data_IF_734010991661
#
_entry.id   IF_734010991661
#
_cell.length_a   1.000
_cell.length_b   1.000
_cell.length_c   1.000
_cell.angle_alpha   90.00
_cell.angle_beta   90.00
_cell.angle_gamma   90.00
#
_symmetry.space_group_name_H-M   'P 1'
#
loop_
_entity.id
_entity.type
_entity.pdbx_description
1 polymer ?
#
# COMPACT_ATOMS: atom_id res chain seq x y z
N UNK A 1 -62.70 34.26 -2.07
CA UNK A 1 -62.62 33.02 -2.31
C UNK A 1 -61.39 33.04 -3.70
N UNK A 2 -60.35 32.98 -3.16
CA UNK A 2 -59.07 32.48 -4.01
C UNK A 2 -59.03 30.73 -4.05
N UNK A 3 -58.70 30.38 -5.07
CA UNK A 3 -58.92 28.81 -5.54
C UNK A 3 -57.54 28.34 -5.90
N UNK A 4 -56.82 27.59 -4.56
CA UNK A 4 -55.43 26.58 -5.05
C UNK A 4 -55.34 25.94 -5.96
N UNK A 5 -54.65 25.91 -6.54
CA UNK A 5 -54.44 24.78 -8.20
C UNK A 5 -53.82 23.53 -7.41
N UNK A 6 -54.58 22.78 -7.52
CA UNK A 6 -54.28 21.29 -7.74
C UNK A 6 -53.01 20.40 -7.97
N UNK A 7 -51.78 20.13 -7.39
CA UNK A 7 -50.95 19.06 -7.30
C UNK A 7 -51.07 18.11 -7.68
N UNK A 8 -51.29 17.91 -9.14
CA UNK A 8 -50.95 16.51 -10.14
C UNK A 8 -49.95 16.06 -9.58
N UNK A 9 -50.10 14.45 -8.10
CA UNK A 9 -49.07 14.02 -8.67
C UNK A 9 -48.93 12.85 -9.30
N UNK A 10 -47.65 13.21 -9.55
CA UNK A 10 -47.04 12.38 -10.92
C UNK A 10 -46.88 11.03 -10.14
N UNK A 11 -47.64 9.61 -10.76
CA UNK A 11 -47.39 8.45 -10.47
C UNK A 11 -46.58 7.66 -10.40
N UNK A 12 -45.75 7.65 -9.53
CA UNK A 12 -44.10 6.94 -9.80
C UNK A 12 -45.03 5.18 -10.68
N UNK A 13 -44.34 5.52 -11.45
CA UNK A 13 -44.08 3.88 -12.60
C UNK A 13 -44.26 2.66 -11.60
N UNK A 14 -45.55 2.14 -11.65
CA UNK A 14 -45.23 0.83 -11.37
C UNK A 14 -44.37 -0.06 -11.52
N UNK A 15 -43.40 -0.68 -10.54
CA UNK A 15 -42.72 -1.86 -10.89
C UNK A 15 -43.20 -2.96 -11.23
N UNK A 16 -43.17 -3.02 -12.56
CA UNK A 16 -43.91 -4.40 -12.69
C UNK A 16 -43.71 -5.82 -12.29
N UNK A 17 -43.74 -6.56 -11.81
CA UNK A 17 -43.45 -7.73 -10.42
C UNK A 17 -42.52 -8.83 -11.78
N UNK A 18 -41.23 -8.13 -11.77
CA UNK A 18 -40.40 -9.19 -12.13
C UNK A 18 -40.25 -10.21 -11.10
N UNK A 19 -40.64 -11.65 -11.87
CA UNK A 19 -40.27 -12.88 -10.76
C UNK A 19 -39.10 -12.53 -10.10
N UNK A 20 -38.97 -13.04 -8.62
CA UNK A 20 -38.13 -12.29 -7.48
C UNK A 20 -36.72 -13.17 -7.80
N UNK A 21 -36.06 -12.54 -8.84
CA UNK A 21 -35.02 -13.06 -9.02
C UNK A 21 -34.39 -13.67 -7.53
N UNK A 22 -33.69 -14.60 -7.48
CA UNK A 22 -33.17 -15.45 -6.27
C UNK A 22 -31.88 -14.33 -6.29
N UNK A 23 -31.91 -13.30 -4.64
CA UNK A 23 -31.21 -11.94 -4.35
C UNK A 23 -29.65 -12.64 -4.26
N UNK A 24 -29.52 -13.71 -4.39
CA UNK A 24 -27.87 -14.28 -4.38
C UNK A 24 -27.11 -14.80 -5.72
N UNK A 25 -28.18 -14.31 -6.93
CA UNK A 25 -27.68 -14.29 -8.42
C UNK A 25 -27.45 -13.19 -8.88
N UNK A 26 -26.34 -12.53 -9.61
CA UNK A 26 -26.10 -11.46 -9.91
C UNK A 26 -26.06 -11.50 -11.61
N UNK A 27 -25.95 -11.14 -12.40
CA UNK A 27 -25.69 -10.51 -13.75
C UNK A 27 -24.62 -10.72 -14.51
N UNK A 28 -23.05 -11.80 -14.87
CA UNK A 28 -21.57 -11.40 -14.78
C UNK A 28 -21.49 -10.18 -15.76
N UNK A 29 -22.60 -9.67 -16.73
CA UNK A 29 -22.22 -8.26 -17.61
C UNK A 29 -22.74 -7.26 -16.41
N UNK A 30 -23.15 -7.02 -15.60
CA UNK A 30 -23.28 -5.84 -15.04
C UNK A 30 -22.07 -5.67 -13.60
N UNK A 31 -21.52 -7.12 -13.09
CA UNK A 31 -20.22 -7.29 -12.44
C UNK A 31 -19.16 -6.22 -13.25
N UNK A 32 -19.07 -7.20 -14.45
CA UNK A 32 -18.02 -6.35 -15.75
C UNK A 32 -18.56 -5.08 -15.92
N UNK A 33 -19.84 -4.38 -16.03
CA UNK A 33 -19.93 -2.81 -15.73
C UNK A 33 -19.83 -2.17 -14.65
N UNK A 34 -19.75 -2.43 -14.13
CA UNK A 34 -19.65 -2.04 -12.58
C UNK A 34 -18.41 -2.37 -11.83
N UNK A 35 -17.78 -3.20 -12.48
CA UNK A 35 -16.13 -2.96 -12.24
C UNK A 35 -15.05 -2.96 -13.27
N UNK A 36 -14.53 -1.50 -13.52
CA UNK A 36 -13.33 -1.74 -14.51
C UNK A 36 -12.44 -2.99 -14.01
N UNK A 37 -12.76 -3.90 -13.80
CA UNK A 37 -12.02 -5.13 -14.26
C UNK A 37 -10.70 -5.01 -14.59
N UNK A 38 -9.99 -4.59 -14.84
CA UNK A 38 -8.70 -3.86 -14.99
C UNK A 38 -8.14 -5.98 -14.34
N UNK A 39 -7.86 -6.75 -15.48
CA UNK A 39 -7.53 -7.62 -15.04
C UNK A 39 -6.25 -7.34 -14.10
N UNK A 40 -6.74 -7.67 -12.97
CA UNK A 40 -5.40 -7.44 -11.33
C UNK A 40 -4.78 -8.89 -11.79
N UNK A 41 -3.70 -8.70 -12.22
CA UNK A 41 -2.67 -9.36 -12.39
C UNK A 41 -2.59 -9.31 -10.47
N UNK A 42 -3.19 -10.59 -9.96
CA UNK A 42 -2.85 -10.94 -9.11
C UNK A 42 -1.30 -11.35 -8.42
N UNK A 43 -0.36 -10.40 -8.18
CA UNK A 43 0.29 -11.93 -7.00
C UNK A 43 0.49 -11.55 -6.08
N UNK A 44 1.28 -12.89 -6.28
CA UNK A 44 1.07 -13.48 -4.72
C UNK A 44 2.76 -13.22 -4.27
N UNK A 45 2.84 -12.46 -3.12
CA UNK A 45 4.47 -12.65 -2.51
C UNK A 45 4.25 -14.05 -1.55
N UNK A 46 5.34 -14.51 -2.21
CA UNK A 46 5.84 -16.25 -1.13
C UNK A 46 6.74 -15.62 -0.31
N UNK A 47 6.40 -15.72 1.11
CA UNK A 47 7.75 -15.69 2.24
C UNK A 47 8.64 -16.92 2.17
N UNK A 48 9.99 -17.30 1.58
CA UNK A 48 11.07 -18.55 1.91
C UNK A 48 12.49 -18.10 2.87
N UNK A 49 12.03 -19.00 3.42
CA UNK A 49 13.38 -19.41 4.65
C UNK A 49 14.45 -19.57 3.76
N UNK A 50 15.43 -19.33 3.78
CA UNK A 50 16.73 -19.37 4.16
C UNK A 50 17.52 -20.05 4.40
N UNK A 51 18.48 -20.72 4.39
CA UNK A 51 19.27 -22.15 4.92
C UNK A 51 20.28 -20.94 5.81
N UNK A 52 20.24 -21.02 7.08
CA UNK A 52 20.68 -20.42 8.00
C UNK A 52 22.70 -20.31 7.87
N UNK A 53 22.73 -22.04 7.51
CA UNK A 53 24.59 -21.72 7.33
C UNK A 53 24.90 -21.00 6.17
N UNK A 54 24.03 -20.80 4.79
CA UNK A 54 24.52 -20.30 3.34
C UNK A 54 24.13 -18.83 4.35
N UNK A 55 23.22 -18.01 4.90
CA UNK A 55 23.16 -16.45 5.47
C UNK A 55 24.61 -16.22 6.05
N UNK A 56 25.31 -17.69 7.04
CA UNK A 56 26.29 -16.67 8.03
C UNK A 56 27.47 -16.94 6.92
N UNK A 57 27.55 -17.91 5.97
CA UNK A 57 28.89 -17.69 5.28
C UNK A 57 29.42 -16.37 4.36
N UNK A 58 27.97 -15.43 4.09
CA UNK A 58 27.67 -14.83 3.45
C UNK A 58 27.45 -13.57 4.13
N UNK A 59 27.05 -13.19 5.43
CA UNK A 59 26.48 -12.64 6.27
C UNK A 59 27.04 -10.77 5.79
N UNK A 60 28.09 -10.75 6.16
CA UNK A 60 28.92 -9.65 5.97
C UNK A 60 28.82 -9.14 4.53
N UNK A 61 28.70 -9.49 3.62
CA UNK A 61 28.35 -9.20 2.57
C UNK A 61 27.22 -8.88 2.16
N UNK A 62 26.32 -9.77 2.52
CA UNK A 62 24.91 -9.48 2.82
C UNK A 62 24.23 -7.90 3.17
N UNK A 63 25.09 -8.33 4.43
CA UNK A 63 24.79 -6.51 5.53
C UNK A 63 25.69 -5.34 4.69
N UNK A 64 26.80 -5.27 4.04
CA UNK A 64 27.22 -4.55 3.55
C UNK A 64 25.93 -4.18 1.95
N UNK A 65 25.59 -5.40 1.19
CA UNK A 65 24.67 -5.16 0.06
C UNK A 65 23.44 -4.03 0.58
N UNK A 66 23.03 -4.76 1.76
CA UNK A 66 21.50 -4.36 2.16
C UNK A 66 22.37 -2.64 2.82
N UNK A 67 22.96 -2.31 3.01
CA UNK A 67 23.50 -1.46 3.89
C UNK A 67 23.43 -0.26 2.32
N UNK A 68 24.40 -0.64 1.26
CA UNK A 68 24.74 0.48 0.20
C UNK A 68 23.34 0.90 -0.51
N UNK A 69 22.71 -0.63 -0.86
CA UNK A 69 21.20 -0.50 -1.22
C UNK A 69 20.50 0.67 -0.88
N UNK A 70 20.48 0.63 0.78
CA UNK A 70 19.74 1.84 1.60
C UNK A 70 20.20 2.51 1.52
N UNK A 71 21.39 3.50 1.50
CA UNK A 71 21.90 4.40 1.69
C UNK A 71 21.25 4.82 0.16
N UNK A 72 21.81 4.18 -1.18
CA UNK A 72 21.63 5.01 -2.39
C UNK A 72 19.71 4.69 -2.43
N UNK A 73 18.85 4.07 -1.72
CA UNK A 73 18.04 4.28 -2.10
C UNK A 73 17.18 5.88 -1.34
N UNK A 74 18.07 6.01 -0.07
CA UNK A 74 17.33 6.96 0.46
C UNK A 74 18.00 8.25 -0.48
N UNK A 75 19.06 8.32 -0.87
CA UNK A 75 19.69 9.03 -1.88
C UNK A 75 18.88 10.05 -3.10
N UNK A 76 18.23 8.73 -3.47
CA UNK A 76 17.33 8.77 -4.77
C UNK A 76 15.99 9.56 -4.10
N UNK A 77 15.52 9.11 -2.50
CA UNK A 77 14.09 9.50 -2.35
C UNK A 77 14.12 10.94 -2.26
N UNK A 78 15.41 11.15 -1.41
CA UNK A 78 15.34 12.62 -1.63
C UNK A 78 15.96 13.83 -2.76
N UNK A 79 16.41 12.92 -4.29
CA UNK A 79 16.33 13.85 -5.11
C UNK A 79 15.01 14.00 -5.84
N UNK A 80 14.43 13.01 -5.37
CA UNK A 80 12.99 12.89 -6.06
C UNK A 80 11.93 13.62 -5.11
N UNK A 81 12.32 14.50 -3.81
CA UNK A 81 11.63 15.26 -3.19
C UNK A 81 12.19 16.89 -3.36
N UNK A 82 13.17 17.07 -4.53
CA UNK A 82 13.49 18.16 -5.07
C UNK A 82 12.74 18.41 -6.30
N UNK A 83 12.49 19.96 -6.51
CA UNK A 83 10.87 20.54 -7.43
C UNK A 83 11.35 19.80 -8.70
N UNK A 84 13.01 19.54 -9.13
CA UNK A 84 12.91 19.51 -10.63
C UNK A 84 13.14 18.27 -10.95
N UNK A 85 12.86 17.13 -10.03
CA UNK A 85 12.79 15.70 -10.10
C UNK A 85 11.94 15.20 -9.69
N UNK A 86 10.66 15.71 -8.81
CA UNK A 86 9.68 14.96 -8.36
C UNK A 86 8.49 14.75 -9.26
N UNK A 87 8.62 15.09 -10.40
CA UNK A 87 7.70 14.49 -11.17
C UNK A 87 8.08 13.32 -12.32
N UNK A 88 9.09 12.92 -12.29
CA UNK A 88 9.71 11.60 -11.84
C UNK A 88 9.23 10.16 -11.27
N UNK A 89 8.79 10.62 -9.95
CA UNK A 89 7.51 9.94 -9.12
C UNK A 89 6.59 9.21 -10.17
N UNK A 90 5.95 10.17 -10.75
CA UNK A 90 4.42 9.68 -11.82
C UNK A 90 4.60 8.78 -12.34
N UNK A 91 3.78 7.84 -11.84
CA UNK A 91 3.76 6.26 -13.45
C UNK A 91 5.31 5.49 -13.31
N UNK A 92 5.28 5.65 -14.32
CA UNK A 92 6.71 4.93 -15.19
C UNK A 92 7.56 6.27 -15.40
N UNK A 93 8.09 7.49 -14.93
CA UNK A 93 8.59 8.23 -15.37
C UNK A 93 9.75 8.24 -14.64
N UNK A 94 10.38 7.71 -13.60
CA UNK A 94 11.53 7.49 -13.22
C UNK A 94 12.36 6.75 -13.97
N UNK A 95 12.03 6.09 -15.32
CA UNK A 95 12.77 5.11 -16.45
C UNK A 95 13.66 6.58 -17.33
N UNK A 96 12.71 8.24 -17.01
CA UNK A 96 13.36 9.03 -17.97
C UNK A 96 14.47 9.54 -17.11
N UNK A 97 14.47 9.37 -15.81
CA UNK A 97 15.35 9.70 -14.90
C UNK A 97 16.64 8.67 -14.92
N UNK A 98 15.89 7.19 -15.00
CA UNK A 98 17.39 6.62 -15.08
C UNK A 98 17.80 6.79 -16.86
N UNK A 99 17.32 6.80 -17.52
CA UNK A 99 17.93 6.71 -18.74
C UNK A 99 18.84 8.01 -18.76
N UNK A 100 18.21 9.06 -18.05
CA UNK A 100 19.62 10.41 -18.22
C UNK A 100 20.64 9.90 -17.32
N UNK A 101 20.59 9.48 -16.00
CA UNK A 101 21.73 9.28 -14.88
C UNK A 101 22.27 7.77 -16.42
N UNK A 102 22.22 6.78 -16.83
CA UNK A 102 22.98 6.07 -18.00
C UNK A 102 23.46 6.77 -18.78
N UNK A 103 23.12 8.19 -19.42
CA UNK A 103 24.02 8.40 -20.30
C UNK A 103 24.88 9.40 -19.71
N UNK A 104 24.49 10.10 -18.39
CA UNK A 104 25.44 10.73 -17.51
C UNK A 104 27.12 9.96 -17.01
N UNK A 105 26.87 8.62 -17.58
CA UNK A 105 27.85 7.47 -16.91
C UNK A 105 27.34 7.55 -15.33
N UNK A 106 26.35 7.58 -14.81
CA UNK A 106 26.51 7.19 -13.32
C UNK A 106 26.98 6.36 -12.58
N UNK A 107 27.72 6.87 -11.46
CA UNK A 107 27.99 5.28 -10.93
C UNK A 107 27.51 5.48 -9.50
N UNK A 108 26.98 4.58 -8.45
CA UNK A 108 26.92 4.87 -7.04
C UNK A 108 28.07 4.64 -6.49
N UNK A 109 27.49 6.27 -5.80
CA UNK A 109 29.08 6.75 -3.91
C UNK A 109 28.69 5.26 -3.18
N UNK A 110 27.52 4.44 -3.28
CA UNK A 110 27.91 3.37 -1.88
C UNK A 110 28.37 1.83 -3.18
N UNK A 111 29.20 2.25 -3.69
CA UNK A 111 29.73 1.24 -4.62
C UNK A 111 28.29 -0.25 -5.19
N UNK A 112 27.48 0.64 -5.65
CA UNK A 112 26.21 -0.62 -6.32
C UNK A 112 26.78 -0.74 -7.44
N UNK A 113 26.82 -1.76 -8.26
CA UNK A 113 26.51 -2.43 -9.51
C UNK A 113 25.42 -1.61 -10.35
N UNK A 114 25.20 -1.78 -11.26
CA UNK A 114 24.41 -0.58 -12.27
C UNK A 114 23.07 -1.25 -12.21
N UNK A 115 22.81 -2.33 -11.92
CA UNK A 115 21.36 -3.13 -11.85
C UNK A 115 21.05 -2.78 -10.62
N UNK A 116 21.82 -2.83 -9.80
CA UNK A 116 21.33 -1.91 -7.89
C UNK A 116 20.78 -0.60 -7.99
N UNK A 117 21.68 -0.05 -8.53
CA UNK A 117 21.04 1.22 -8.46
C UNK A 117 20.13 1.74 -9.12
N UNK A 118 19.66 1.51 -10.09
CA UNK A 118 18.41 1.49 -11.10
C UNK A 118 17.15 0.71 -10.39
N UNK A 119 17.52 -0.62 -9.16
CA UNK A 119 16.46 -1.11 -9.01
C UNK A 119 15.70 -0.20 -7.39
N UNK A 120 17.24 0.41 -6.80
CA UNK A 120 17.46 1.02 -5.89
C UNK A 120 16.24 2.66 -6.24
N UNK A 121 16.48 3.15 -7.71
CA UNK A 121 15.79 4.45 -8.29
C UNK A 121 14.28 4.03 -8.22
N UNK A 122 14.03 2.41 -8.76
CA UNK A 122 12.53 2.21 -9.00
C UNK A 122 11.61 2.33 -7.46
N UNK A 123 12.56 1.54 -6.88
CA UNK A 123 11.94 1.35 -5.41
C UNK A 123 11.43 2.58 -5.07
N UNK A 124 12.57 3.47 -5.00
CA UNK A 124 12.41 5.03 -4.72
C UNK A 124 11.17 6.11 -5.10
N UNK A 125 11.13 5.48 -6.41
CA UNK A 125 10.08 6.40 -7.02
C UNK A 125 9.05 5.86 -6.87
N UNK A 126 8.41 4.57 -6.63
CA UNK A 126 6.91 3.55 -6.17
C UNK A 126 6.83 4.72 -4.58
N UNK A 127 8.18 4.84 -3.52
CA UNK A 127 7.83 5.07 -2.05
C UNK A 127 7.52 6.54 -2.26
N UNK A 128 8.41 7.55 -2.99
CA UNK A 128 7.70 8.74 -3.58
C UNK A 128 6.73 9.21 -3.91
N UNK A 129 6.12 8.47 -4.80
CA UNK A 129 4.62 8.45 -5.73
C UNK A 129 3.29 7.90 -4.24
N UNK A 130 4.11 6.55 -3.63
CA UNK A 130 2.75 6.02 -2.45
C UNK A 130 2.52 7.59 -1.51
N UNK A 131 3.73 8.02 -1.02
CA UNK A 131 3.61 9.08 -0.41
C UNK A 131 2.73 10.17 -0.53
N UNK A 132 2.73 10.77 -1.56
CA UNK A 132 2.15 11.28 -2.69
C UNK A 132 0.54 11.33 -2.60
N UNK A 133 0.64 9.94 -3.21
CA UNK A 133 -0.94 9.61 -3.07
C UNK A 133 -1.59 9.65 -2.18
N UNK A 134 -0.58 9.06 -1.08
CA UNK A 134 -1.83 9.28 0.42
C UNK A 134 -1.75 10.70 1.00
N UNK A 135 -0.72 11.82 0.87
CA UNK A 135 -1.35 13.12 1.25
C UNK A 135 -2.01 13.81 -0.29
N UNK A 136 -2.28 13.24 -1.19
CA UNK A 136 -3.70 13.77 -1.88
C UNK A 136 -4.85 13.43 -1.39
N UNK A 137 -4.90 11.57 -1.31
CA UNK A 137 -6.29 11.54 -0.99
C UNK A 137 -6.40 11.52 0.53
N UNK A 138 -5.77 12.06 1.87
CA UNK A 138 -6.01 12.76 3.01
C UNK A 138 -6.10 14.07 2.72
N UNK A 139 -5.69 14.56 1.79
CA UNK A 139 -5.86 16.65 1.90
C UNK A 139 -7.19 16.35 1.65
N UNK A 140 -7.79 15.50 0.33
CA UNK A 140 -9.08 15.31 -0.50
C UNK A 140 -10.22 15.33 0.86
N UNK A 141 -9.88 13.92 1.57
CA UNK A 141 -10.86 13.71 2.27
C UNK A 141 -11.06 15.05 3.68
N UNK A 142 -10.22 15.47 3.93
CA UNK A 142 -10.09 16.52 4.66
C UNK A 142 -11.18 17.96 3.96
N UNK A 143 -10.53 17.83 2.54
CA UNK A 143 -11.21 19.02 1.95
C UNK A 143 -12.66 18.87 2.14
N UNK A 144 -12.99 17.74 1.43
CA UNK A 144 -14.36 17.32 1.50
C UNK A 144 -15.34 17.52 2.82
N UNK A 145 -14.56 17.78 3.70
CA UNK A 145 -15.34 17.85 5.28
C UNK A 145 -15.51 19.43 5.25
N UNK A 146 -14.74 20.29 4.47
CA UNK A 146 -14.84 21.29 4.69
C UNK A 146 -16.02 22.40 3.92
N UNK A 147 -16.88 23.54 4.97
CA UNK A 147 -17.84 23.91 4.66
C UNK A 147 -17.86 24.69 2.99
N UNK A 148 -16.45 25.55 2.97
CA UNK A 148 -16.48 25.84 1.57
C UNK A 148 -16.65 24.90 0.62
N UNK A 149 -15.85 23.80 0.93
CA UNK A 149 -16.06 22.70 -0.53
C UNK A 149 -17.34 22.24 -0.74
N UNK A 150 -18.34 22.30 -0.15
CA UNK A 150 -19.84 22.02 0.03
C UNK A 150 -20.74 22.85 -0.89
N UNK A 151 -20.23 24.19 -0.88
CA UNK A 151 -20.42 25.36 -1.11
C UNK A 151 -20.42 25.63 -2.73
N UNK A 152 -18.82 24.89 -3.26
CA UNK A 152 -18.85 24.56 -4.22
C UNK A 152 -19.49 24.56 -5.22
N UNK A 153 -19.49 24.67 -6.93
CA UNK A 153 -20.18 24.52 -8.11
C UNK A 153 -19.78 23.21 -8.52
N UNK A 154 -20.45 22.59 -9.40
CA UNK A 154 -19.94 21.18 -9.94
C UNK A 154 -18.31 21.39 -10.59
N UNK A 155 -18.47 21.92 -11.21
CA UNK A 155 -16.81 22.27 -11.89
C UNK A 155 -15.91 22.62 -10.99
N UNK A 156 -16.49 23.21 -9.90
CA UNK A 156 -14.93 24.12 -9.00
C UNK A 156 -14.63 22.42 -8.60
N UNK A 157 -15.57 21.58 -7.71
CA UNK A 157 -15.89 20.32 -7.24
C UNK A 157 -14.70 19.32 -8.27
N UNK A 158 -15.29 19.66 -9.64
CA UNK A 158 -14.40 18.74 -10.58
C UNK A 158 -12.93 19.06 -10.44
N UNK A 159 -12.52 20.46 -10.65
CA UNK A 159 -11.19 20.64 -10.31
C UNK A 159 -10.47 20.68 -8.90
N UNK A 160 -10.90 20.39 -8.20
CA UNK A 160 -10.36 20.21 -6.82
C UNK A 160 -9.67 18.38 -7.05
N UNK A 161 -11.07 17.50 -7.33
CA UNK A 161 -11.10 16.46 -7.47
C UNK A 161 -10.24 16.11 -8.49
N UNK A 162 -9.96 17.28 -9.81
CA UNK A 162 -8.54 16.75 -10.90
C UNK A 162 -7.37 16.95 -10.19
N UNK A 163 -7.30 18.05 -9.57
CA UNK A 163 -5.86 17.88 -9.03
C UNK A 163 -5.48 16.94 -7.48
N UNK A 164 -6.32 16.72 -7.26
CA UNK A 164 -6.15 15.76 -6.46
C UNK A 164 -6.35 14.26 -6.10
N UNK A 165 -6.97 13.63 -7.34
CA UNK A 165 -7.94 12.81 -7.34
C UNK A 165 -6.76 11.49 -8.28
N UNK A 166 -5.86 11.60 -8.83
CA UNK A 166 -4.24 11.38 -9.23
C UNK A 166 -3.00 12.01 -9.43
N UNK A 167 -2.21 11.40 -9.11
CA UNK A 167 -0.99 12.15 -9.10
C UNK A 167 -0.17 12.35 -10.49
N UNK A 168 -0.47 13.64 -10.95
CA UNK A 168 0.09 14.36 -11.83
C UNK A 168 1.34 15.44 -12.16
N UNK A 169 1.51 15.81 -13.19
CA UNK A 169 2.09 16.80 -13.39
C UNK A 169 1.70 18.29 -13.21
N UNK A 170 0.04 18.34 -12.93
CA UNK A 170 -0.34 19.37 -12.35
C UNK A 170 -0.51 19.78 -10.87
N UNK A 171 -0.90 18.11 -10.42
CA UNK A 171 -0.46 18.11 -8.83
C UNK A 171 0.45 19.06 -8.36
N UNK A 172 1.66 19.37 -9.22
CA UNK A 172 3.29 19.45 -8.81
C UNK A 172 3.20 20.47 -9.34
N UNK A 173 2.74 21.28 -10.11
CA UNK A 173 2.54 22.72 -10.49
C UNK A 173 1.47 23.51 -9.76
N UNK A 174 0.81 22.65 -8.90
CA UNK A 174 -0.39 23.91 -8.33
C UNK A 174 0.68 23.69 -6.56
N UNK A 175 1.31 23.02 -6.41
CA UNK A 175 2.21 22.64 -5.17
C UNK A 175 3.31 24.10 -5.46
N UNK A 176 3.66 24.06 -6.57
CA UNK A 176 4.64 25.42 -7.05
C UNK A 176 3.98 26.57 -6.68
N UNK A 177 2.89 26.88 -6.49
CA UNK A 177 1.79 28.06 -6.65
C UNK A 177 1.80 28.45 -7.96
N UNK A 178 1.16 27.48 -8.93
CA UNK A 178 0.57 27.99 -10.18
C UNK A 178 -0.43 27.25 -10.05
N UNK A 179 -1.34 28.09 -11.22
CA UNK A 179 -2.54 27.51 -11.33
C UNK A 179 -2.78 26.63 -12.65
N UNK A 180 -2.77 25.24 -12.34
CA UNK A 180 -3.25 24.40 -13.60
C UNK A 180 -4.10 24.60 -13.88
N UNK A 181 -4.64 24.74 -15.63
CA UNK A 181 -5.69 25.18 -16.60
C UNK A 181 -6.62 23.80 -16.40
N UNK A 182 -8.05 23.68 -16.77
CA UNK A 182 -8.40 22.34 -17.12
C UNK A 182 -8.43 22.22 -18.40
N UNK A 183 -8.49 20.73 -18.85
CA UNK A 183 -8.69 20.14 -19.92
C UNK A 183 -9.55 20.85 -21.18
N UNK A 184 -10.45 21.42 -20.62
CA UNK A 184 -11.54 21.70 -21.69
C UNK A 184 -11.79 23.07 -21.96
N UNK A 185 -11.39 24.40 -22.79
CA UNK A 185 -11.89 25.32 -23.06
C UNK A 185 -12.94 25.77 -22.84
N UNK A 186 -14.18 25.05 -22.78
CA UNK A 186 -15.28 25.56 -22.19
C UNK A 186 -15.61 26.08 -21.03
N UNK A 187 -14.42 24.93 -20.10
CA UNK A 187 -14.51 25.11 -18.38
C UNK A 187 -13.53 25.93 -18.04
N UNK A 188 -12.47 26.78 -19.02
CA UNK A 188 -11.57 27.41 -18.79
C UNK A 188 -12.41 28.75 -17.90
N UNK A 189 -13.49 29.23 -18.37
CA UNK A 189 -14.31 30.18 -17.88
C UNK A 189 -15.07 30.35 -16.67
N UNK A 190 -15.57 29.56 -16.31
CA UNK A 190 -16.38 28.80 -15.72
C UNK A 190 -15.99 28.29 -13.97
N UNK A 191 -14.71 28.79 -13.57
CA UNK A 191 -13.82 28.33 -12.30
C UNK A 191 -13.56 29.98 -12.30
N UNK A 192 -14.34 30.68 -11.42
CA UNK A 192 -14.20 32.00 -11.35
C UNK A 192 -12.69 31.90 -9.93
N UNK A 193 -12.75 31.07 -9.26
CA UNK A 193 -11.74 31.37 -8.14
C UNK A 193 -10.49 30.59 -8.03
N UNK A 194 -9.91 30.30 -9.38
CA UNK A 194 -8.86 29.01 -9.27
C UNK A 194 -7.88 28.96 -8.30
N UNK A 195 -7.24 30.10 -8.47
CA UNK A 195 -6.19 31.18 -7.24
C UNK A 195 -6.45 30.66 -5.64
N UNK A 196 -7.71 30.87 -5.34
CA UNK A 196 -8.11 30.94 -4.22
C UNK A 196 -8.75 29.54 -3.76
N UNK A 197 -8.98 28.90 -4.97
CA UNK A 197 -9.00 26.87 -4.49
C UNK A 197 -7.98 26.21 -4.54
N UNK A 198 -6.82 26.68 -5.53
CA UNK A 198 -5.31 26.33 -5.24
C UNK A 198 -4.26 26.22 -3.94
N UNK A 199 -5.03 27.43 -3.79
CA UNK A 199 -4.31 28.37 -2.41
C UNK A 199 -4.63 27.53 -1.01
N UNK A 200 -6.24 26.78 -0.62
CA UNK A 200 -6.69 26.35 0.03
C UNK A 200 -6.63 24.99 -0.21
N UNK A 201 -6.14 24.03 -1.08
CA UNK A 201 -5.62 23.22 -1.37
C UNK A 201 -4.29 23.08 -0.75
N UNK A 202 -3.49 23.29 -1.32
CA UNK A 202 -1.87 23.62 -0.98
C UNK A 202 -1.68 23.68 0.56
N UNK A 203 -2.59 24.82 1.27
CA UNK A 203 -2.29 24.22 2.69
C UNK A 203 -2.96 23.64 3.23
N UNK A 204 -3.55 22.84 2.64
CA UNK A 204 -4.02 22.00 3.13
C UNK A 204 -3.60 20.57 3.06
N UNK A 205 -2.96 20.30 1.95
CA UNK A 205 -1.73 19.62 1.45
C UNK A 205 -0.98 19.51 2.57
N UNK A 206 0.09 20.62 2.89
CA UNK A 206 0.63 21.01 3.70
C UNK A 206 0.50 20.91 5.31
N UNK A 207 -0.55 20.55 5.65
CA UNK A 207 -1.06 19.91 6.94
C UNK A 207 -1.36 18.28 7.20
N UNK A 208 -1.49 18.06 5.38
CA UNK A 208 -1.24 16.50 5.60
C UNK A 208 0.11 16.13 5.58
N UNK A 209 0.96 16.70 5.12
CA UNK A 209 2.50 16.49 4.62
C UNK A 209 2.75 15.77 6.12
N UNK A 210 2.97 14.49 6.15
CA UNK A 210 3.87 14.00 7.27
C UNK A 210 5.37 13.95 6.86
N UNK A 211 5.96 13.66 7.95
CA UNK A 211 7.27 12.93 7.45
C UNK A 211 7.78 12.39 6.42
N UNK A 212 8.89 13.18 5.42
CA UNK A 212 9.12 12.46 4.17
C UNK A 212 9.80 11.06 4.43
N UNK A 213 9.13 10.02 3.97
CA UNK A 213 9.66 8.66 3.75
C UNK A 213 11.21 8.96 3.88
N UNK A 214 11.85 7.89 5.10
CA UNK A 214 13.19 7.63 5.40
C UNK A 214 13.06 5.86 4.91
N UNK A 215 14.12 5.72 4.05
CA UNK A 215 14.45 4.42 4.06
C UNK A 215 14.98 3.71 5.89
N UNK A 216 14.23 3.03 6.25
CA UNK A 216 14.45 2.04 7.34
C UNK A 216 16.03 1.39 7.20
N UNK A 217 17.13 1.66 8.16
CA UNK A 217 18.12 1.38 7.93
C UNK A 217 18.20 -0.35 7.96
N UNK A 218 18.79 -0.74 6.09
CA UNK A 218 19.58 -2.40 6.26
C UNK A 218 18.13 -3.13 6.07
N UNK A 219 17.15 -2.63 5.75
CA UNK A 219 15.59 -3.43 5.61
C UNK A 219 15.84 -4.60 4.84
N UNK A 220 16.48 -4.37 3.33
CA UNK A 220 15.92 -5.15 2.40
C UNK A 220 16.68 -4.24 0.65
N UNK A 221 16.77 -5.69 -0.02
CA UNK A 221 17.37 -5.60 -1.30
C UNK A 221 16.54 -6.09 -2.23
N UNK A 222 16.39 -5.52 -3.44
CA UNK A 222 15.80 -5.80 -4.44
C UNK A 222 16.66 -6.76 -5.40
N UNK A 223 16.17 -7.43 -6.49
CA UNK A 223 16.95 -8.37 -7.23
C UNK A 223 15.87 -8.25 -8.39
N UNK A 224 16.02 -8.07 -9.45
CA UNK A 224 15.68 -8.27 -11.12
C UNK A 224 16.21 -9.67 -11.27
N UNK A 225 15.26 -10.21 -12.27
CA UNK A 225 15.91 -11.84 -12.80
C UNK A 225 17.67 -11.47 -13.66
N UNK A 226 17.61 -10.56 -14.25
CA UNK A 226 19.23 -10.69 -14.25
C UNK A 226 20.00 -10.47 -13.22
N UNK A 227 19.86 -9.89 -12.03
CA UNK A 227 20.35 -10.03 -10.76
C UNK A 227 21.08 -11.43 -10.30
N UNK A 228 20.40 -12.87 -10.10
CA UNK A 228 20.43 -13.43 -9.59
C UNK A 228 20.40 -14.66 -10.72
N UNK A 229 20.93 -15.64 -10.25
CA UNK A 229 20.34 -17.19 -10.74
C UNK A 229 20.32 -18.57 -10.45
N UNK A 230 19.08 -19.04 -10.64
CA UNK A 230 18.67 -20.04 -9.43
C UNK A 230 18.72 -21.15 -10.77
N UNK A 231 19.04 -22.20 -9.27
CA UNK A 231 19.31 -24.05 -9.74
C UNK A 231 18.79 -24.85 -9.24
N UNK A 232 18.17 -25.49 -9.02
CA UNK A 232 17.27 -26.50 -8.36
C UNK A 232 18.33 -27.57 -8.36
N UNK A 233 18.74 -28.24 -6.55
CA UNK A 233 19.49 -28.97 -6.07
C UNK A 233 18.92 -29.98 -5.30
N UNK A 234 18.17 -30.83 -5.44
CA UNK A 234 17.64 -31.94 -4.46
C UNK A 234 16.62 -30.80 -4.26
N UNK A 235 15.97 -30.98 -3.28
CA UNK A 235 14.79 -30.14 -2.41
C UNK A 235 15.23 -29.02 -2.04
N UNK A 236 16.15 -28.30 -2.71
CA UNK A 236 16.30 -26.72 -1.96
C UNK A 236 16.64 -26.23 -3.80
N UNK A 237 16.86 -24.27 -3.49
CA UNK A 237 17.34 -23.86 -4.96
C UNK A 237 18.29 -22.98 -4.37
N UNK A 238 19.68 -23.28 -5.30
CA UNK A 238 20.30 -22.31 -5.60
C UNK A 238 20.64 -21.12 -5.63
N UNK A 239 20.50 -19.85 -5.35
CA UNK A 239 20.24 -18.56 -5.67
C UNK A 239 21.96 -18.33 -5.12
N UNK A 240 22.20 -18.13 -7.09
CA UNK A 240 23.44 -17.27 -6.81
C UNK A 240 23.55 -16.19 -7.02
N UNK A 241 23.27 -14.82 -5.88
CA UNK A 241 23.21 -13.29 -6.03
C UNK A 241 24.21 -12.73 -6.66
N UNK A 242 24.22 -11.19 -7.26
CA UNK A 242 24.64 -10.51 -7.63
C UNK A 242 24.90 -9.75 -6.20
N UNK A 243 26.66 -9.82 -6.44
CA UNK A 243 27.39 -8.98 -4.93
C UNK A 243 27.44 -7.20 -5.29
N UNK A 244 28.17 -6.80 -4.44
CA UNK A 244 28.47 -5.45 -4.82
C UNK A 244 29.97 -5.24 -5.48
N UNK A 245 30.80 -6.52 -5.33
CA UNK A 245 31.97 -6.50 -6.48
C UNK A 245 31.61 -7.56 -7.59
N UNK A 246 31.81 -6.71 -8.75
CA UNK A 246 32.18 -7.64 -10.08
C UNK A 246 32.57 -8.58 -10.33
N UNK A 247 31.75 -9.68 -10.64
CA UNK A 247 31.91 -11.02 -10.91
C UNK A 247 31.73 -12.06 -9.93
N UNK A 248 31.22 -11.62 -8.63
CA UNK A 248 31.42 -12.10 -7.08
C UNK A 248 29.98 -12.36 -7.17
N UNK A 249 29.70 -13.64 -6.88
CA UNK A 249 27.98 -14.01 -6.34
C UNK A 249 28.24 -14.63 -4.71
N UNK A 250 26.94 -14.27 -4.15
CA UNK A 250 26.52 -14.70 -2.94
C UNK A 250 25.55 -15.67 -3.26
N UNK A 251 26.15 -16.68 -2.88
CA UNK A 251 25.27 -18.42 -3.02
C UNK A 251 23.82 -18.81 -1.62
N UNK A 252 23.29 -18.55 -1.71
CA UNK A 252 22.16 -18.90 -0.47
C UNK A 252 21.77 -19.91 -1.12
N UNK A 253 20.87 -20.83 0.02
CA UNK A 253 20.02 -21.85 -0.13
C UNK A 253 18.85 -21.77 0.47
N UNK A 254 17.90 -21.71 -1.12
CA UNK A 254 16.45 -21.70 -0.14
C UNK A 254 15.36 -23.24 -0.23
N UNK A 255 14.99 -22.58 0.76
CA UNK A 255 13.85 -24.07 0.57
C UNK A 255 12.77 -23.47 0.06
N UNK A 256 12.35 -25.08 -0.64
CA UNK A 256 11.54 -24.84 -1.67
C UNK A 256 11.92 -24.16 -3.24
N UNK A 257 10.22 -23.94 -3.49
CA UNK A 257 10.61 -23.40 -5.21
C UNK A 257 10.61 -21.51 -4.90
N UNK A 258 11.18 -21.46 -6.03
CA UNK A 258 11.71 -19.77 -6.42
C UNK A 258 11.04 -19.81 -7.76
N UNK A 259 9.89 -19.23 -8.41
CA UNK A 259 10.26 -18.79 -10.01
C UNK A 259 10.86 -18.25 -10.75
N UNK A 260 11.45 -19.24 -11.71
CA UNK A 260 12.14 -18.46 -12.74
C UNK A 260 11.64 -16.84 -13.43
N UNK A 261 12.84 -16.02 -13.00
CA UNK A 261 12.34 -14.88 -14.13
C UNK A 261 11.81 -13.82 -12.62
N UNK A 262 11.30 -14.21 -11.73
CA UNK A 262 10.37 -13.31 -10.85
C UNK A 262 11.51 -12.13 -10.13
N UNK A 263 11.04 -11.12 -9.80
CA UNK A 263 11.42 -10.20 -8.88
C UNK A 263 11.31 -10.98 -7.18
N UNK A 264 12.90 -10.98 -6.49
CA UNK A 264 13.35 -11.35 -5.56
C UNK A 264 13.26 -9.58 -4.55
N UNK A 265 13.19 -10.07 -3.47
CA UNK A 265 13.46 -9.29 -2.05
C UNK A 265 14.09 -9.77 -1.04
N UNK A 266 15.58 -9.76 -0.89
CA UNK A 266 16.07 -10.16 0.93
C UNK A 266 15.30 -8.89 1.66
N UNK A 267 14.74 -9.65 2.72
CA UNK A 267 14.57 -8.51 3.70
C UNK A 267 15.49 -9.15 4.83
N UNK A 268 15.92 -8.16 6.02
CA UNK A 268 17.02 -8.31 7.10
C UNK A 268 15.32 -7.95 8.22
N UNK A 269 15.04 -9.10 8.64
CA UNK A 269 14.00 -8.80 10.22
C UNK A 269 14.86 -7.94 11.25
N UNK A 270 14.16 -7.32 12.03
CA UNK A 270 14.57 -6.54 13.27
C UNK A 270 15.44 -7.58 14.37
N UNK A 271 15.05 -8.74 14.06
CA UNK A 271 15.74 -10.10 15.02
C UNK A 271 17.49 -9.73 14.47
N UNK A 272 17.77 -9.60 13.40
CA UNK A 272 18.73 -10.07 12.68
C UNK A 272 18.22 -11.40 11.76
N UNK A 273 17.41 -11.75 11.53
CA UNK A 273 17.11 -12.98 10.43
C UNK A 273 17.09 -12.30 9.07
N UNK A 274 17.23 -13.40 7.82
CA UNK A 274 16.78 -12.81 6.68
C UNK A 274 15.91 -13.88 6.15
N UNK A 275 14.79 -13.02 5.66
CA UNK A 275 14.21 -14.13 4.39
C UNK A 275 13.86 -13.30 3.13
N UNK A 276 13.85 -14.50 2.23
CA UNK A 276 13.45 -13.67 0.73
C UNK A 276 11.69 -13.75 0.21
N UNK A 277 11.40 -12.86 0.54
CA UNK A 277 10.21 -12.56 -0.64
C UNK A 277 10.15 -12.43 -1.87
N UNK A 278 10.04 -13.63 -2.62
CA UNK A 278 9.37 -13.93 -4.02
C UNK A 278 7.71 -13.25 -5.07
N UNK A 279 7.75 -12.44 -5.55
CA UNK A 279 6.95 -12.31 -6.26
C UNK A 279 6.28 -13.42 -7.27
N UNK A 280 5.22 -14.04 -6.96
CA UNK A 280 4.53 -15.13 -8.17
C UNK A 280 3.43 -14.53 -8.90
N UNK A 281 3.46 -14.32 -10.38
CA UNK A 281 2.46 -13.76 -11.29
C UNK A 281 1.36 -15.12 -10.79
N UNK A 282 0.08 -14.90 -10.43
CA UNK A 282 -1.30 -15.91 -9.97
C UNK A 282 -1.52 -16.11 -11.64
N UNK A 283 -1.64 -17.74 -11.81
CA UNK A 283 -2.56 -17.74 -13.33
C UNK A 283 -3.88 -18.09 -12.54
N UNK A 284 -4.76 -18.16 -13.67
CA UNK A 284 -6.67 -18.89 -13.53
C UNK A 284 -6.26 -19.88 -13.29
N UNK A 285 -5.02 -20.68 -12.92
CA UNK A 285 -5.26 -22.29 -12.56
C UNK A 285 -4.43 -21.98 -11.25
N UNK A 286 -3.81 -21.16 -11.18
CA UNK A 286 -3.25 -21.13 -9.65
C UNK A 286 -4.50 -20.87 -8.60
N UNK A 287 -5.74 -20.44 -8.70
CA UNK A 287 -6.74 -19.52 -7.80
C UNK A 287 -7.24 -21.08 -8.06
N UNK A 288 -7.14 -21.68 -6.85
CA UNK A 288 -8.44 -23.00 -6.55
C UNK A 288 -9.76 -22.80 -6.98
N UNK A 289 -10.34 -23.49 -7.55
CA UNK A 289 -11.86 -23.27 -8.06
C UNK A 289 -12.38 -23.79 -6.48
N UNK A 290 -13.32 -22.49 -6.10
CA UNK A 290 -14.36 -22.46 -5.23
C UNK A 290 -15.30 -23.24 -5.48
N UNK A 291 -15.96 -24.16 -4.60
CA UNK A 291 -16.88 -24.66 -4.49
C UNK A 291 -17.87 -24.35 -4.77
N UNK A 292 -18.68 -23.43 -5.18
CA UNK A 292 -19.74 -22.34 -5.41
C UNK A 292 -20.99 -23.11 -6.22
N UNK A 293 -22.36 -22.65 -5.77
CA UNK A 293 -23.33 -23.38 -6.58
C UNK A 293 -22.83 -22.87 -7.84
N UNK A 294 -23.13 -24.09 -8.78
CA UNK A 294 -22.85 -23.59 -10.07
C UNK A 294 -24.11 -22.78 -10.53
N UNK A 295 -23.68 -21.46 -11.27
CA UNK A 295 -24.25 -20.60 -11.79
C UNK A 295 -25.32 -20.87 -12.88
N UNK A 296 -26.51 -20.77 -13.20
CA UNK A 296 -27.37 -20.32 -14.20
C UNK A 296 -26.59 -19.70 -15.31
N UNK A 297 -26.91 -20.40 -16.73
CA UNK A 297 -26.39 -19.26 -17.85
C UNK A 297 -26.12 -17.89 -17.52
N UNK A 298 -25.38 -17.61 -17.22
CA UNK A 298 -24.96 -15.59 -17.23
C UNK A 298 -24.89 -14.92 -16.06
N UNK A 299 -25.55 -16.08 -14.85
CA UNK A 299 -25.67 -15.16 -13.14
C UNK A 299 -23.89 -16.00 -12.70
N UNK A 300 -24.01 -15.06 -11.70
CA UNK A 300 -22.69 -15.36 -10.72
C UNK A 300 -23.48 -15.68 -9.25
N UNK A 301 -23.37 -16.62 -8.29
CA UNK A 301 -23.29 -16.46 -7.04
C UNK A 301 -22.88 -15.92 -6.34
N UNK A 302 -23.53 -14.71 -5.83
CA UNK A 302 -22.82 -13.73 -4.75
C UNK A 302 -23.28 -14.10 -3.11
N UNK A 303 -22.28 -13.75 -2.30
CA UNK A 303 -22.77 -13.41 -1.13
C UNK A 303 -22.63 -11.73 -0.65
N UNK A 304 -23.31 -11.55 0.40
CA UNK A 304 -22.81 -10.40 0.89
C UNK A 304 -22.50 -10.66 2.48
N UNK A 305 -21.45 -10.01 2.27
CA UNK A 305 -20.91 -9.83 3.76
C UNK A 305 -20.43 -8.30 4.37
N UNK A 306 -21.15 -8.50 5.74
CA UNK A 306 -20.64 -7.12 6.65
C UNK A 306 -19.74 -7.01 7.33
N UNK A 307 -18.47 -6.33 7.25
CA UNK A 307 -17.19 -6.27 7.62
C UNK A 307 -17.95 -5.17 9.23
N UNK A 308 -17.25 -6.31 9.95
CA UNK A 308 -17.29 -5.42 11.54
C UNK A 308 -16.07 -5.32 12.26
N UNK A 309 -16.02 -4.81 13.56
CA UNK A 309 -15.02 -4.68 14.09
C UNK A 309 -15.23 -5.45 15.82
N UNK A 310 -15.96 -6.42 15.96
CA UNK A 310 -16.31 -7.10 16.85
C UNK A 310 -16.16 -8.49 16.19
N UNK A 311 -16.39 -9.01 15.18
CA UNK A 311 -15.84 -9.81 14.29
C UNK A 311 -15.73 -9.69 12.84
N UNK A 312 -14.43 -10.56 12.21
CA UNK A 312 -13.95 -9.74 10.58
C UNK A 312 -15.43 -9.54 10.09
N UNK A 313 -15.86 -10.15 10.03
CA UNK A 313 -17.09 -10.00 9.22
C UNK A 313 -18.51 -11.66 9.66
N UNK A 314 -19.64 -10.54 8.94
CA UNK A 314 -21.12 -11.57 9.06
C UNK A 314 -21.77 -12.06 7.69
N UNK A 315 -22.29 -12.93 7.24
CA UNK A 315 -22.43 -13.44 5.57
C UNK A 315 -23.75 -13.10 5.93
N UNK A 316 -24.78 -12.69 4.82
CA UNK A 316 -26.02 -13.05 4.43
C UNK A 316 -26.71 -14.48 5.35
N UNK A 317 -26.96 -15.39 5.60
CA UNK A 317 -26.72 -16.12 6.16
C UNK A 317 -26.79 -16.34 7.69
N UNK A 318 -25.67 -15.48 8.39
CA UNK A 318 -25.52 -14.71 9.58
C UNK A 318 -24.81 -15.94 10.39
N UNK A 319 -23.80 -16.73 9.58
CA UNK A 319 -22.51 -17.11 9.50
C UNK A 319 -21.46 -15.77 10.44
N UNK A 320 -20.90 -15.71 11.53
CA UNK A 320 -19.49 -14.86 11.96
C UNK A 320 -18.50 -15.31 12.13
N UNK A 321 -17.54 -15.04 11.52
CA UNK A 321 -15.89 -15.34 11.18
C UNK A 321 -15.58 -14.25 12.07
N UNK A 322 -14.36 -14.57 12.59
CA UNK A 322 -13.49 -14.06 13.44
C UNK A 322 -13.68 -13.69 14.40
N UNK A 323 -14.71 -14.12 15.60
CA UNK A 323 -15.39 -14.01 16.54
C UNK A 323 -14.50 -12.87 17.47
N UNK A 324 -13.22 -13.81 17.81
CA UNK A 324 -12.09 -12.77 18.77
C UNK A 324 -11.48 -11.51 18.32
N UNK A 325 -11.61 -11.15 17.03
CA UNK A 325 -11.27 -9.68 16.82
C UNK A 325 -11.49 -8.88 17.46
N UNK A 326 -12.91 -8.71 17.92
CA UNK A 326 -13.06 -7.05 18.96
C UNK A 326 -12.36 -7.20 20.52
N UNK A 327 -12.04 -8.49 20.64
CA UNK A 327 -11.48 -8.72 22.19
C UNK A 327 -9.49 -8.25 21.97
N UNK A 328 -9.18 -8.49 20.70
CA UNK A 328 -7.89 -8.94 20.21
C UNK A 328 -7.42 -7.02 19.95
N UNK A 329 -8.73 -6.52 19.78
CA UNK A 329 -8.30 -5.10 19.37
C UNK A 329 -8.49 -4.40 20.69
N UNK A 330 -9.30 -4.59 21.57
CA UNK A 330 -9.64 -4.06 22.55
C UNK A 330 -8.31 -4.19 23.56
N UNK A 331 -7.82 -5.51 23.24
CA UNK A 331 -7.08 -5.85 24.18
C UNK A 331 -5.18 -5.17 23.95
N UNK A 332 -5.24 -4.91 22.43
CA UNK A 332 -4.19 -4.22 21.66
C UNK A 332 -4.44 -2.50 22.25
N UNK A 333 -5.73 -2.52 22.13
CA UNK A 333 -6.05 -0.62 22.32
C UNK A 333 -5.48 -0.23 24.14
N UNK A 334 -5.92 -1.48 24.85
CA UNK A 334 -5.06 -1.53 26.32
C UNK A 334 -3.99 -1.38 26.64
N UNK A 335 -3.33 -2.10 25.92
CA UNK A 335 -1.91 -2.64 26.08
C UNK A 335 -1.27 -1.40 25.60
N UNK A 336 -1.05 -0.91 24.43
CA UNK A 336 -0.96 0.62 23.88
C UNK A 336 -1.03 1.30 24.83
N UNK A 337 -1.97 2.10 25.26
CA UNK A 337 -2.42 2.74 26.37
C UNK A 337 -1.53 3.27 27.38
N UNK A 338 -1.49 1.73 28.25
CA UNK A 338 -0.41 1.76 29.22
C UNK A 338 0.99 2.02 29.19
N UNK A 339 1.32 1.24 27.84
CA UNK A 339 3.08 1.28 27.78
C UNK A 339 2.92 2.57 26.87
N UNK A 340 2.30 3.15 26.15
CA UNK A 340 2.16 5.12 25.87
C UNK A 340 2.58 5.46 27.42
N UNK A 341 1.41 5.23 28.18
CA UNK A 341 1.60 6.52 29.13
C UNK A 341 3.37 5.98 30.33
N UNK A 342 3.07 4.62 30.59
CA UNK A 342 4.42 4.38 30.97
C UNK A 342 5.53 5.33 30.34
N UNK A 343 5.89 5.08 28.57
CA UNK A 343 7.00 5.71 28.06
C UNK A 343 7.04 7.42 28.36
N UNK A 344 6.21 7.80 28.33
CA UNK A 344 5.63 9.61 28.58
C UNK A 344 6.04 9.91 29.60
N UNK A 345 5.76 8.83 31.00
CA UNK A 345 6.28 9.24 32.08
C UNK A 345 7.84 9.38 32.35
N UNK A 346 8.24 7.94 31.37
CA UNK A 346 9.65 7.91 32.07
C UNK A 346 10.72 8.86 30.64
N UNK A 347 9.88 9.53 29.55
CA UNK A 347 10.66 11.15 28.68
C UNK A 347 10.59 11.77 29.57
N UNK A 348 9.39 12.09 30.06
CA UNK A 348 9.34 13.57 31.20
C UNK A 348 10.49 13.59 32.34
N UNK A 349 10.57 12.32 32.88
CA UNK A 349 11.85 12.10 33.68
C UNK A 349 13.25 12.38 33.21
N UNK A 350 13.34 11.69 31.98
CA UNK A 350 14.80 11.41 31.17
C UNK A 350 15.02 13.23 31.29
N UNK A 351 14.11 14.55 30.44
CA UNK A 351 14.29 15.51 30.39
C UNK A 351 14.89 16.01 31.47
N UNK A 352 14.20 16.11 33.07
CA UNK A 352 15.02 16.58 33.98
C UNK A 352 15.81 16.17 34.55
N UNK A 353 16.71 14.77 33.93
CA UNK A 353 17.78 14.07 34.18
C UNK A 353 18.88 14.68 33.80
N UNK A 354 20.78 14.89 34.74
CA UNK A 354 21.59 14.76 33.71
C UNK A 354 21.95 14.54 32.88
N UNK A 355 22.98 14.79 32.21
CA UNK A 355 23.35 14.10 30.85
C UNK A 355 23.78 12.97 30.73
N UNK A 356 24.42 11.96 31.69
CA UNK A 356 25.00 10.76 32.00
C UNK A 356 23.32 10.06 32.19
N UNK A 357 22.88 10.57 33.08
CA UNK A 357 21.87 9.09 33.35
C UNK A 357 20.08 9.32 32.35
N UNK A 358 20.54 10.53 31.91
CA UNK A 358 19.54 11.04 30.54
C UNK A 358 20.07 9.77 29.11
N UNK A 359 21.28 9.99 28.83
CA UNK A 359 21.53 8.79 28.05
C UNK A 359 21.45 6.99 28.21
N UNK A 360 21.47 7.10 29.82
CA UNK A 360 21.54 5.81 30.27
C UNK A 360 19.94 5.87 30.34
N UNK A 361 19.18 5.75 30.26
CA UNK A 361 17.35 6.05 30.30
C UNK A 361 17.00 6.40 28.70
N UNK A 362 17.23 6.53 27.71
CA UNK A 362 16.89 6.56 26.88
C UNK A 362 17.65 5.43 26.06
N UNK A 363 18.27 4.76 26.22
CA UNK A 363 19.38 3.27 25.61
C UNK A 363 18.62 2.22 26.45
N UNK A 364 18.41 2.20 27.87
CA UNK A 364 17.86 1.17 28.43
C UNK A 364 16.36 1.12 28.63
N UNK A 365 15.73 2.16 29.30
CA UNK A 365 14.67 2.19 29.28
C UNK A 365 13.67 2.57 28.33
N UNK A 366 13.88 3.05 27.21
CA UNK A 366 13.30 3.96 26.62
C UNK A 366 13.22 3.33 25.12
N UNK A 367 14.30 2.08 25.03
CA UNK A 367 14.51 1.29 23.51
C UNK A 367 13.32 1.16 23.09
N UNK A 368 13.77 0.80 21.48
CA UNK A 368 12.32 0.75 21.01
C UNK A 368 12.43 -0.62 20.53
N UNK A 369 13.49 -1.73 20.76
CA UNK A 369 13.37 -2.94 20.44
C UNK A 369 12.36 -4.28 20.60
N UNK A 370 11.90 -3.78 22.52
CA UNK A 370 11.64 -5.19 22.82
C UNK A 370 10.16 -4.61 22.15
N UNK A 371 9.80 -3.09 22.99
CA UNK A 371 8.64 -2.44 22.09
C UNK A 371 8.03 -2.87 20.80
N UNK A 372 8.43 -2.39 19.83
CA UNK A 372 8.82 -2.67 18.43
C UNK A 372 8.40 -4.22 18.03
N UNK A 373 9.12 -5.26 18.84
CA UNK A 373 9.10 -6.78 18.40
C UNK A 373 7.59 -6.83 19.31
N UNK A 374 6.96 -6.71 20.48
CA UNK A 374 6.07 -6.94 20.77
C UNK A 374 4.87 -6.18 20.32
N UNK A 375 4.70 -4.85 19.58
CA UNK A 375 3.82 -4.82 18.41
C UNK A 375 3.70 -5.76 17.28
N UNK A 376 5.12 -6.21 17.05
CA UNK A 376 5.30 -6.59 16.17
C UNK A 376 4.17 -7.81 15.65
N UNK A 377 4.52 -8.71 17.07
CA UNK A 377 4.06 -9.86 17.39
C UNK A 377 2.18 -10.09 18.00
N UNK A 378 1.76 -9.06 18.43
CA UNK A 378 0.47 -8.43 18.35
C UNK A 378 -0.09 -8.00 17.09
N UNK A 379 0.37 -7.47 15.64
CA UNK A 379 0.22 -7.45 15.05
C UNK A 379 0.05 -8.53 14.22
N UNK A 380 0.60 -8.94 14.16
CA UNK A 380 0.32 -10.73 13.34
C UNK A 380 -0.38 -11.89 13.57
N UNK A 381 -0.41 -11.46 15.13
CA UNK A 381 -1.80 -12.02 15.57
C UNK A 381 -3.05 -11.93 15.34
N UNK A 382 -3.06 -10.60 15.29
CA UNK A 382 -4.38 -9.52 14.38
C UNK A 382 -4.74 -10.13 13.26
N UNK A 383 -3.93 -10.28 12.36
CA UNK A 383 -3.60 -10.34 10.97
C UNK A 383 -3.77 -12.16 10.50
N UNK A 384 -3.04 -12.90 11.77
CA UNK A 384 -3.77 -13.94 11.06
C UNK A 384 -5.18 -14.29 11.34
N UNK A 385 -5.64 -13.94 12.19
CA UNK A 385 -6.99 -13.81 12.37
C UNK A 385 -8.16 -13.61 11.72
N UNK A 386 -7.58 -12.26 11.32
CA UNK A 386 -8.41 -11.86 10.06
C UNK A 386 -7.76 -12.70 8.64
N UNK A 387 -6.78 -13.70 8.40
CA UNK A 387 -6.49 -14.47 7.41
C UNK A 387 -7.11 -15.52 7.62
N UNK A 388 -7.46 -16.16 9.10
CA UNK A 388 -8.43 -17.49 9.16
C UNK A 388 -9.73 -17.49 9.12
N UNK A 389 -10.39 -15.75 9.38
CA UNK A 389 -11.55 -15.42 8.87
C UNK A 389 -11.59 -15.71 7.57
N UNK A 390 -10.86 -14.66 6.87
CA UNK A 390 -11.24 -15.18 5.20
C UNK A 390 -11.16 -16.66 4.70
N UNK A 391 -10.26 -16.90 4.91
CA UNK A 391 -10.13 -18.53 4.66
C UNK A 391 -11.45 -19.34 5.13
N UNK A 392 -11.84 -19.34 5.98
CA UNK A 392 -13.26 -19.83 6.68
C UNK A 392 -14.46 -19.08 5.87
N UNK A 393 -14.39 -18.01 5.50
CA UNK A 393 -15.50 -17.70 4.64
C UNK A 393 -15.46 -18.29 3.25
N UNK A 394 -14.34 -18.47 2.45
CA UNK A 394 -13.54 -19.16 1.16
C UNK A 394 -14.64 -20.42 1.58
N UNK A 395 -14.36 -21.10 2.34
CA UNK A 395 -14.72 -22.85 2.84
C UNK A 395 -16.55 -22.50 3.12
N UNK A 396 -16.78 -21.82 4.04
CA UNK A 396 -18.26 -22.40 4.73
C UNK A 396 -19.06 -21.37 3.93
N UNK A 397 -18.39 -20.06 3.59
CA UNK A 397 -19.62 -19.54 2.74
C UNK A 397 -19.04 -18.91 0.86
N UNK A 398 -19.08 -20.10 0.18
CA UNK A 398 -18.32 -20.12 -1.21
C UNK A 398 -19.48 -19.38 -1.77
N UNK A 399 -18.56 -18.74 -2.48
CA UNK A 399 -19.37 -17.74 -3.48
C UNK A 399 -18.60 -17.49 -4.93
N UNK A 400 -18.78 -17.18 -6.05
CA UNK A 400 -18.06 -16.70 -7.18
C UNK A 400 -18.13 -14.93 -6.71
N UNK A 401 -18.91 -14.19 -6.15
CA UNK A 401 -18.74 -12.75 -5.87
C UNK A 401 -19.05 -12.31 -3.81
N UNK A 402 -17.99 -11.51 -4.00
CA UNK A 402 -18.68 -11.19 -2.84
C UNK A 402 -18.68 -9.74 -2.75
N UNK A 403 -20.17 -9.43 -2.05
CA UNK A 403 -20.52 -7.83 -1.68
C UNK A 403 -20.19 -7.47 -0.55
N UNK A 404 -19.34 -6.41 -0.72
CA UNK A 404 -18.77 -5.86 0.90
C UNK A 404 -19.54 -4.56 0.74
N UNK A 405 -19.94 -3.86 2.00
CA UNK A 405 -20.34 -2.81 2.66
C UNK A 405 -19.27 -1.89 1.88
N UNK A 406 -19.20 -0.43 1.12
CA UNK A 406 -18.11 0.68 1.10
C UNK A 406 -18.41 1.40 2.91
N UNK A 407 -17.41 1.17 3.22
CA UNK A 407 -17.07 1.95 4.39
C UNK A 407 -16.22 3.01 4.34
N UNK A 408 -15.91 3.48 3.37
CA UNK A 408 -15.31 5.00 2.61
C UNK A 408 -16.33 5.91 3.19
N UNK A 409 -16.93 6.20 3.59
CA UNK A 409 -17.88 7.17 4.37
C UNK A 409 -17.34 8.25 5.07
#
# INVERSE_FOLDING_TARGET
MIGVPSQQYRKKPTMQQTELADPHFVDAKRIKELGNAAELSAYRTMVRCLDEVSVEKNREQLEALLRAFGKERQHFIDLLFTRDHRAFCIGNRWRKLRDALVMEKYRSSYGLQARHWKMALQTAAATVSNYWRLVQANALSRIRRKAWFVRLNKLEQRYVHFLLGSLSEDFFTMLDGKCPSVVTDTEKESVASRKGLCKAMVRTIHDEQGKRPKHGRDASVWFDCSCYKAVVVGEQVRLDLMSLTPGVRLTLYVKGSVPVSSTLKLVKHPDGAMALHVQKSMSKSDIRPIDSPKASRGKLYCRALDLGFTEVATDDAGNRFGTCLGEKLTSYAQYLDAKLKERNKLMARTQKAGKAKRRRMLRCNLGSKKFTKELQRIRTEIQNTVNKALNDILRQSPAQVYALEDLSH
#
